data_IF_633847747121
#
_entry.id   IF_633847747121
#
_cell.length_a   1.000
_cell.length_b   1.000
_cell.length_c   1.000
_cell.angle_alpha   90.00
_cell.angle_beta   90.00
_cell.angle_gamma   90.00
#
_symmetry.space_group_name_H-M   'P 1'
#
loop_
_entity.id
_entity.type
_entity.pdbx_description
1 polymer ?
#
# COMPACT_ATOMS: atom_id res chain seq x y z
N UNK A 1 24.68 10.28 5.57
CA UNK A 1 24.51 9.83 4.64
C UNK A 1 24.93 10.44 3.05
N UNK A 2 25.16 10.23 2.02
CA UNK A 2 25.05 10.60 0.94
C UNK A 2 24.01 10.85 0.28
N UNK A 3 24.02 11.74 -0.64
CA UNK A 3 22.01 12.03 -1.16
C UNK A 3 21.81 10.82 -2.13
N UNK A 4 23.11 9.81 -2.54
CA UNK A 4 22.86 8.75 -3.65
C UNK A 4 22.26 7.64 -2.52
N UNK A 5 23.13 7.34 -1.39
CA UNK A 5 22.46 6.11 -0.75
C UNK A 5 21.18 6.91 0.24
N UNK A 6 20.86 8.46 0.19
CA UNK A 6 19.38 8.64 1.10
C UNK A 6 18.07 8.37 -0.28
N UNK A 7 18.78 8.30 -1.72
CA UNK A 7 17.78 8.13 -2.77
C UNK A 7 17.71 6.41 -2.73
N UNK A 8 18.68 5.49 -2.32
CA UNK A 8 18.44 4.24 -2.28
C UNK A 8 17.74 3.85 -1.09
N UNK A 9 18.07 4.17 -0.21
CA UNK A 9 16.72 3.95 1.08
C UNK A 9 15.84 4.38 1.11
N UNK A 10 15.33 5.37 0.85
CA UNK A 10 14.06 5.43 -0.05
C UNK A 10 13.04 4.94 -0.99
N UNK A 11 14.27 4.65 -1.74
CA UNK A 11 13.62 3.76 -2.95
C UNK A 11 13.23 2.35 -2.18
N UNK A 12 13.81 2.10 -1.15
CA UNK A 12 13.65 0.09 -0.84
C UNK A 12 12.86 0.77 0.27
N UNK A 13 12.41 1.68 1.01
CA UNK A 13 11.46 1.99 2.12
C UNK A 13 9.81 1.73 1.16
N UNK A 14 10.04 2.74 0.03
CA UNK A 14 8.89 2.28 -0.73
C UNK A 14 8.52 1.17 -1.19
N UNK A 15 9.50 0.52 -2.06
CA UNK A 15 8.83 -1.12 -1.80
C UNK A 15 8.73 -1.60 -0.98
N UNK A 16 9.36 -1.58 0.33
CA UNK A 16 9.24 -1.90 1.57
C UNK A 16 7.24 -2.05 1.78
N UNK A 17 6.79 -0.44 1.75
CA UNK A 17 5.79 0.04 2.04
C UNK A 17 4.36 -0.52 1.03
N UNK A 18 5.02 -0.66 -0.41
CA UNK A 18 4.15 -1.40 -1.72
C UNK A 18 3.71 -2.85 -1.09
N UNK A 19 4.60 -3.75 -0.60
CA UNK A 19 5.05 -4.94 -0.10
C UNK A 19 3.83 -5.03 0.99
N UNK A 20 3.98 -4.69 2.00
CA UNK A 20 3.63 -4.32 3.32
C UNK A 20 1.22 -3.95 3.02
N UNK A 21 0.98 -2.76 2.26
CA UNK A 21 0.34 -2.81 1.42
C UNK A 21 -0.39 -3.62 0.67
N UNK A 22 0.45 -4.55 -0.07
CA UNK A 22 -0.29 -5.33 -0.83
C UNK A 22 -0.75 -7.19 -0.24
N UNK A 23 0.40 -7.18 1.29
CA UNK A 23 0.25 -7.80 2.96
C UNK A 23 -1.59 -7.46 3.22
N UNK A 24 -1.59 -6.54 3.54
CA UNK A 24 -2.88 -5.93 4.72
C UNK A 24 -3.57 -6.47 3.21
N UNK A 25 -4.37 -6.04 2.38
CA UNK A 25 -4.82 -6.13 1.40
C UNK A 25 -5.14 -7.76 0.70
N UNK A 26 -4.33 -8.52 1.03
CA UNK A 26 -4.70 -9.76 0.23
C UNK A 26 -6.04 -10.92 1.29
N UNK A 27 -6.32 -10.91 2.53
CA UNK A 27 -6.75 -11.21 3.18
C UNK A 27 -8.39 -10.79 3.05
N UNK A 28 -8.65 -8.96 2.67
CA UNK A 28 -9.94 -8.76 2.06
C UNK A 28 -10.16 -9.49 0.50
N UNK A 29 -9.00 -9.68 -0.23
CA UNK A 29 -9.35 -10.03 -1.46
C UNK A 29 -10.15 -11.54 -1.25
N UNK A 30 -9.36 -12.37 -0.18
CA UNK A 30 -9.69 -14.17 -0.09
C UNK A 30 -11.08 -13.78 0.30
N UNK A 31 -11.84 -13.05 1.37
CA UNK A 31 -12.83 -13.04 2.12
C UNK A 31 -14.06 -12.46 0.59
N UNK A 32 -13.52 -11.27 -0.12
CA UNK A 32 -14.49 -11.03 -1.27
C UNK A 32 -14.77 -12.17 -1.92
N UNK A 33 -13.54 -12.58 -2.64
CA UNK A 33 -13.35 -14.12 -3.43
C UNK A 33 -14.13 -15.10 -2.88
N UNK A 34 -14.67 -15.47 -1.70
CA UNK A 34 -15.41 -16.45 -1.06
C UNK A 34 -16.96 -16.16 -1.28
N UNK A 35 -17.15 -14.86 -0.55
CA UNK A 35 -18.83 -13.88 -0.80
C UNK A 35 -19.14 -14.48 -2.27
N UNK A 36 -18.52 -14.15 -3.21
CA UNK A 36 -18.67 -14.28 -4.60
C UNK A 36 -19.02 -15.77 -5.34
N UNK A 37 -17.52 -16.27 -4.72
CA UNK A 37 -18.29 -17.84 -4.81
C UNK A 37 -19.90 -18.01 -4.53
N UNK A 38 -20.06 -17.78 -3.30
CA UNK A 38 -21.13 -18.26 -2.49
C UNK A 38 -22.05 -17.46 -3.56
N UNK A 39 -22.41 -16.23 -3.68
CA UNK A 39 -23.30 -15.60 -4.23
C UNK A 39 -23.68 -16.21 -5.92
N UNK A 40 -22.65 -16.68 -6.35
CA UNK A 40 -22.66 -17.34 -8.00
C UNK A 40 -23.20 -18.71 -7.80
N UNK A 41 -23.50 -19.42 -6.89
CA UNK A 41 -24.01 -20.68 -6.80
C UNK A 41 -25.70 -20.86 -7.62
N UNK A 42 -25.91 -21.62 -8.05
CA UNK A 42 -27.12 -21.58 -9.22
C UNK A 42 -28.28 -22.06 -7.91
N UNK A 43 -28.02 -23.06 -7.34
CA UNK A 43 -28.84 -23.09 -5.69
C UNK A 43 -28.36 -23.12 -4.65
N UNK A 44 -28.19 -22.25 -4.47
CA UNK A 44 -27.82 -21.64 -2.62
C UNK A 44 -28.82 -22.34 -1.69
N UNK A 45 -27.90 -22.78 -0.36
CA UNK A 45 -28.37 -23.26 0.23
C UNK A 45 -28.90 -21.87 1.87
N UNK A 46 -29.77 -22.68 2.58
CA UNK A 46 -29.62 -21.61 4.14
C UNK A 46 -28.23 -21.72 4.60
N UNK A 47 -27.47 -22.52 4.73
CA UNK A 47 -25.89 -22.76 5.10
C UNK A 47 -25.22 -21.46 4.31
N UNK A 48 -25.12 -21.43 3.10
CA UNK A 48 -24.64 -20.76 2.07
C UNK A 48 -24.74 -19.23 2.38
N UNK A 49 -26.22 -18.78 3.22
CA UNK A 49 -26.29 -17.61 3.19
C UNK A 49 -25.74 -17.37 4.39
N UNK A 50 -26.27 -18.03 5.30
CA UNK A 50 -25.08 -18.15 7.04
C UNK A 50 -23.47 -18.48 6.93
N UNK A 51 -23.19 -18.47 5.85
CA UNK A 51 -21.77 -18.82 5.79
C UNK A 51 -21.55 -17.29 5.30
N UNK A 52 -22.27 -17.42 4.01
CA UNK A 52 -21.74 -15.85 3.49
C UNK A 52 -21.96 -14.69 4.27
N UNK A 53 -23.12 -14.66 5.61
CA UNK A 53 -23.08 -13.36 6.47
C UNK A 53 -22.05 -13.59 7.05
N UNK A 54 -21.25 -14.70 7.49
CA UNK A 54 -20.53 -14.71 8.62
C UNK A 54 -18.91 -14.08 8.06
N UNK A 55 -19.04 -14.67 6.64
CA UNK A 55 -17.55 -14.13 5.50
C UNK A 55 -18.01 -12.21 5.92
N UNK A 56 -18.86 -11.80 5.68
CA UNK A 56 -19.11 -10.59 5.48
C UNK A 56 -18.78 -9.73 7.27
N UNK A 57 -19.15 -10.30 8.11
CA UNK A 57 -19.10 -10.01 9.15
C UNK A 57 -17.01 -10.09 9.88
N UNK A 58 -16.57 -10.88 9.84
CA UNK A 58 -15.26 -11.42 9.16
C UNK A 58 -14.52 -10.59 8.74
N UNK A 59 -14.61 -10.06 7.05
CA UNK A 59 -14.51 -9.04 6.06
C UNK A 59 -14.39 -7.81 7.27
N UNK A 60 -15.58 -7.34 7.68
CA UNK A 60 -15.26 -5.56 9.14
C UNK A 60 -14.73 -6.33 9.34
N UNK A 61 -15.18 -6.94 10.20
CA UNK A 61 -13.89 -7.19 11.34
C UNK A 61 -12.73 -7.24 11.12
N UNK A 62 -11.97 -7.74 10.15
CA UNK A 62 -10.91 -7.80 9.19
C UNK A 62 -10.11 -5.78 8.90
N UNK A 63 -11.17 -5.30 8.04
CA UNK A 63 -11.14 -4.65 7.43
C UNK A 63 -11.14 -3.11 8.76
N UNK A 64 -11.61 -3.08 9.93
CA UNK A 64 -11.65 -2.40 10.97
C UNK A 64 -10.23 -2.33 11.90
N UNK A 65 -9.79 -3.51 11.68
CA UNK A 65 -8.68 -4.05 12.85
C UNK A 65 -7.41 -3.51 11.74
N UNK A 66 -7.16 -3.48 11.14
CA UNK A 66 -6.20 -3.13 9.78
C UNK A 66 -6.20 -1.51 9.58
N UNK A 67 -7.19 -0.98 9.78
CA UNK A 67 -8.01 0.55 9.29
C UNK A 67 -6.53 1.29 9.65
N UNK A 68 -5.91 1.47 11.14
CA UNK A 68 -5.13 1.84 11.37
C UNK A 68 -3.71 2.04 11.02
N UNK A 69 -3.23 0.84 10.78
CA UNK A 69 -2.23 0.07 10.01
C UNK A 69 -1.88 0.89 8.71
N UNK A 70 -2.92 0.56 7.80
CA UNK A 70 -3.32 0.66 6.66
C UNK A 70 -3.25 2.86 6.70
N UNK A 71 -3.63 3.30 7.29
CA UNK A 71 -3.80 4.76 7.37
C UNK A 71 -2.37 5.11 7.83
N UNK A 72 -1.80 4.07 8.47
CA UNK A 72 -0.03 4.67 9.04
C UNK A 72 1.22 4.30 7.93
N UNK A 73 0.71 3.56 7.19
CA UNK A 73 1.52 2.61 5.96
C UNK A 73 1.05 3.90 5.10
N UNK A 74 -0.14 4.57 4.59
CA UNK A 74 0.00 5.36 3.88
C UNK A 74 0.48 6.76 4.07
N UNK A 75 0.89 7.02 5.13
CA UNK A 75 1.34 8.50 6.10
C UNK A 75 2.57 8.30 5.53
N UNK A 76 3.36 6.90 5.90
CA UNK A 76 5.02 6.85 5.55
C UNK A 76 4.75 6.91 3.65
N UNK A 77 4.31 5.92 3.71
CA UNK A 77 4.23 6.10 1.82
C UNK A 77 4.48 7.76 1.21
N UNK A 78 3.03 8.43 1.45
CA UNK A 78 3.35 9.79 1.33
C UNK A 78 4.97 10.50 1.56
N UNK A 79 5.41 10.46 2.76
CA UNK A 79 6.40 10.83 3.52
C UNK A 79 7.97 10.72 2.73
N UNK A 80 7.54 9.23 2.68
CA UNK A 80 8.41 8.61 1.19
C UNK A 80 8.47 9.50 0.01
N UNK A 81 7.57 9.66 -0.52
CA UNK A 81 7.52 10.03 -1.78
C UNK A 81 7.64 11.91 -1.58
N UNK A 82 7.10 12.33 -0.73
CA UNK A 82 7.52 13.75 -0.96
C UNK A 82 8.88 14.29 -0.67
N UNK A 83 10.02 13.30 0.10
CA UNK A 83 11.09 13.43 0.43
C UNK A 83 12.10 12.64 -0.63
N UNK A 84 11.56 11.75 -1.18
CA UNK A 84 12.04 11.68 -2.75
C UNK A 84 12.02 12.77 -4.04
N UNK A 85 11.04 13.41 -3.99
CA UNK A 85 10.69 14.82 -4.56
C UNK A 85 11.41 15.39 -4.40
N UNK A 86 11.78 16.79 -3.30
CA UNK A 86 12.61 16.75 -2.57
C UNK A 86 14.15 16.94 -2.71
N UNK A 87 14.60 16.20 -3.12
CA UNK A 87 15.84 15.09 -2.85
C UNK A 87 15.87 15.44 -4.47
N UNK A 88 15.31 15.22 -5.60
CA UNK A 88 15.52 15.11 -6.83
C UNK A 88 15.50 16.03 -7.40
N UNK A 89 14.25 16.88 -6.76
CA UNK A 89 14.62 18.56 -6.83
C UNK A 89 15.83 19.64 -6.49
N UNK A 90 16.87 19.06 -5.47
CA UNK A 90 18.16 19.41 -5.26
C UNK A 90 19.14 18.82 -5.60
N UNK A 91 18.82 17.61 -6.49
CA UNK A 91 19.87 17.27 -7.22
C UNK A 91 20.19 18.09 -8.44
N UNK A 92 19.20 18.41 -9.16
CA UNK A 92 18.42 19.48 -10.08
C UNK A 92 19.17 20.61 -10.34
N UNK A 93 18.92 20.89 -9.22
CA UNK A 93 19.65 22.57 -8.94
C UNK A 93 21.18 22.46 -8.90
N UNK A 94 21.67 21.58 -8.03
CA UNK A 94 22.95 21.34 -8.11
C UNK A 94 23.59 21.33 -9.22
N UNK A 95 22.93 20.02 -10.04
CA UNK A 95 23.60 19.86 -11.39
C UNK A 95 23.72 20.91 -12.32
N UNK A 96 22.52 21.92 -12.35
CA UNK A 96 22.74 23.54 -13.31
C UNK A 96 22.91 24.36 -12.63
N UNK A 97 23.47 24.93 -11.19
CA UNK A 97 24.82 25.46 -10.99
C UNK A 97 25.74 24.70 -11.47
N UNK A 98 26.39 23.30 -11.20
CA UNK A 98 27.44 23.03 -11.68
C UNK A 98 27.42 23.39 -13.10
N UNK A 99 26.44 23.20 -13.90
CA UNK A 99 27.11 23.27 -15.57
C UNK A 99 27.27 24.97 -15.68
N UNK A 100 26.49 25.47 -14.84
CA UNK A 100 26.33 27.08 -15.35
C UNK A 100 27.97 28.06 -14.74
N UNK A 101 29.31 26.93 -13.52
CA UNK A 101 30.33 27.38 -13.24
C UNK A 101 31.20 27.13 -14.11
N UNK A 102 30.86 25.85 -15.17
CA UNK A 102 31.83 25.38 -16.16
C UNK A 102 31.77 25.85 -17.64
N UNK A 103 31.02 27.01 -17.55
CA UNK A 103 31.58 28.37 -18.64
C UNK A 103 32.04 29.15 -18.13
#
# INVERSE_FOLDING_TARGET
MDIKQQKEFLIKAYHECLYQEKSLRRPIFYYKDKIIEIKRKLKPTDEDFLKEIRLERELRKYEKNIKRDYDTLMEIKESIIKKTIEIKSKLKTQRKYQNNLKV
#
